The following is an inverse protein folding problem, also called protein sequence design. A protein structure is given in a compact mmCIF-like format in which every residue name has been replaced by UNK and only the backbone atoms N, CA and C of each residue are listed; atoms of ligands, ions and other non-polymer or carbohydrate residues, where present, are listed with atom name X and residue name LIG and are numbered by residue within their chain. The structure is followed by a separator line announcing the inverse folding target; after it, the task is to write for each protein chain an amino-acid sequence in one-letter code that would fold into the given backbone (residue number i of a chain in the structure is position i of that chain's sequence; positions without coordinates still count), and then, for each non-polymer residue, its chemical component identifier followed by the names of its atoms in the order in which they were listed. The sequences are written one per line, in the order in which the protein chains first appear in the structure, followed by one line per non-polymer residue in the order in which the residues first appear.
data_IF_937693709691
#
_entry.id   IF_937693709691
#
_cell.length_a   1.000
_cell.length_b   1.000
_cell.length_c   1.000
_cell.angle_alpha   90.00
_cell.angle_beta   90.00
_cell.angle_gamma   90.00
#
_symmetry.space_group_name_H-M   'P 1'
#
loop_
_entity.id
_entity.type
_entity.pdbx_description
1 polymer ?
#
# COMPACT_ATOMS: atom_id res chain seq x y z
N UNK A 1 45.36 -17.53 -21.43
CA UNK A 1 44.71 -16.69 -20.52
C UNK A 1 44.26 -15.46 -21.21
N UNK A 2 44.28 -14.79 -22.34
CA UNK A 2 44.24 -13.65 -23.02
C UNK A 2 43.37 -13.36 -24.29
N UNK A 3 42.44 -14.66 -24.42
CA UNK A 3 41.25 -14.99 -25.28
C UNK A 3 39.84 -14.75 -24.63
N UNK A 4 39.30 -14.85 -23.21
CA UNK A 4 38.38 -15.14 -22.56
C UNK A 4 38.00 -13.29 -22.38
N UNK A 5 38.97 -11.95 -22.15
CA UNK A 5 38.52 -10.76 -21.93
C UNK A 5 38.34 -10.22 -22.88
N UNK A 6 38.09 -10.62 -24.24
CA UNK A 6 37.57 -9.34 -26.00
C UNK A 6 36.28 -9.85 -26.26
N UNK A 7 36.05 -11.35 -25.92
CA UNK A 7 34.20 -11.75 -26.02
C UNK A 7 33.44 -11.08 -24.74
N UNK A 8 33.91 -10.48 -23.64
CA UNK A 8 32.94 -9.91 -22.52
C UNK A 8 32.66 -8.71 -23.35
N UNK A 9 33.64 -7.88 -23.60
CA UNK A 9 33.82 -6.26 -24.12
C UNK A 9 32.37 -6.37 -25.11
N UNK A 10 32.67 -6.79 -25.94
CA UNK A 10 31.82 -7.25 -27.46
C UNK A 10 29.80 -7.58 -27.09
N UNK A 11 29.78 -8.09 -25.99
CA UNK A 11 28.83 -8.25 -25.54
C UNK A 11 27.26 -7.35 -24.47
N UNK A 12 28.92 -6.65 -23.74
CA UNK A 12 28.56 -5.47 -23.16
C UNK A 12 28.15 -4.06 -23.73
N UNK A 13 28.62 -4.02 -24.81
CA UNK A 13 28.28 -2.67 -25.96
C UNK A 13 26.62 -2.79 -26.13
N UNK A 14 26.45 -3.71 -26.84
CA UNK A 14 25.29 -4.03 -27.63
C UNK A 14 23.98 -3.93 -26.68
N UNK A 15 24.27 -4.56 -25.75
CA UNK A 15 23.62 -4.56 -24.34
C UNK A 15 23.40 -2.99 -23.80
N UNK A 16 23.93 -2.27 -24.62
CA UNK A 16 23.95 -0.74 -23.39
C UNK A 16 23.04 0.39 -24.24
N UNK A 17 22.98 -0.13 -25.40
CA UNK A 17 21.59 0.56 -26.74
C UNK A 17 20.15 0.32 -26.23
N UNK A 18 19.87 -1.01 -25.82
CA UNK A 18 18.87 -1.29 -25.11
C UNK A 18 17.74 -1.71 -23.93
N UNK A 19 18.99 -0.85 -23.04
CA UNK A 19 18.67 -0.08 -21.58
C UNK A 19 18.49 1.37 -21.26
N UNK A 20 18.21 1.93 -22.24
CA UNK A 20 17.90 3.30 -21.76
C UNK A 20 16.46 3.56 -22.77
N UNK A 21 16.18 2.79 -23.77
CA UNK A 21 14.17 2.82 -23.49
C UNK A 21 13.50 2.54 -23.19
N UNK A 22 14.17 1.20 -21.89
CA UNK A 22 13.16 0.81 -20.74
C UNK A 22 13.34 1.83 -19.56
N UNK A 23 14.28 2.18 -19.25
CA UNK A 23 14.22 2.86 -18.44
C UNK A 23 13.71 4.21 -18.27
N UNK A 24 12.36 4.04 -17.91
CA UNK A 24 11.25 4.98 -17.34
C UNK A 24 11.86 5.66 -16.50
N UNK A 25 12.58 6.94 -16.56
CA UNK A 25 13.21 7.66 -15.44
C UNK A 25 12.18 7.25 -13.99
N UNK A 26 12.55 7.14 -13.26
CA UNK A 26 12.04 7.11 -11.70
C UNK A 26 11.39 7.79 -12.01
N UNK A 27 10.26 8.32 -11.83
CA UNK A 27 9.41 10.05 -10.99
C UNK A 27 10.50 9.55 -9.78
N UNK A 28 10.99 10.79 -9.70
CA UNK A 28 11.90 11.12 -8.02
C UNK A 28 10.73 11.85 -7.45
N UNK A 29 9.63 11.06 -6.70
CA UNK A 29 9.04 11.44 -5.60
C UNK A 29 9.67 11.89 -4.43
N UNK A 30 9.81 12.88 -4.13
CA UNK A 30 10.30 13.20 -2.91
C UNK A 30 10.12 12.13 -1.37
N UNK A 31 10.49 11.83 -1.11
CA UNK A 31 10.33 10.93 0.11
C UNK A 31 9.08 11.51 1.09
N UNK A 32 9.41 12.92 1.18
CA UNK A 32 8.05 13.25 2.21
C UNK A 32 6.70 13.27 1.62
N UNK A 33 6.72 13.63 -0.16
CA UNK A 33 5.44 13.44 -0.44
C UNK A 33 4.85 12.26 -1.28
N UNK A 34 5.78 11.15 -1.37
CA UNK A 34 5.55 9.97 -1.98
C UNK A 34 4.98 9.11 -0.76
N UNK A 35 6.37 8.70 -0.15
CA UNK A 35 6.66 7.64 1.10
C UNK A 35 6.02 7.78 2.28
N UNK A 36 6.16 8.79 2.87
CA UNK A 36 5.67 9.36 3.94
C UNK A 36 4.22 9.99 4.42
N UNK A 37 3.38 10.26 3.50
CA UNK A 37 2.12 10.48 3.53
C UNK A 37 1.44 9.34 2.92
N UNK A 38 2.07 8.27 1.81
CA UNK A 38 0.96 7.34 1.52
C UNK A 38 1.21 6.25 2.73
N UNK A 39 2.46 6.24 3.93
CA UNK A 39 2.60 5.11 4.94
C UNK A 39 1.64 5.87 5.56
N UNK A 40 1.27 6.76 6.40
CA UNK A 40 0.32 7.26 7.04
C UNK A 40 -0.86 7.28 6.83
N UNK A 41 -1.12 7.70 5.71
CA UNK A 41 -3.06 7.67 5.37
C UNK A 41 -3.16 6.48 5.76
N UNK A 42 -2.01 5.23 5.07
CA UNK A 42 -2.58 3.55 5.12
C UNK A 42 -3.01 3.26 6.88
N UNK A 43 -1.40 3.88 7.80
CA UNK A 43 -1.72 3.10 8.79
C UNK A 43 -3.06 4.26 9.51
N UNK A 44 -3.03 4.94 9.61
CA UNK A 44 -3.99 6.29 10.46
C UNK A 44 -5.46 5.60 9.69
N UNK A 45 -5.34 5.71 8.47
CA UNK A 45 -7.08 5.60 7.64
C UNK A 45 -7.28 4.04 8.17
N UNK A 46 -6.81 3.07 8.04
CA UNK A 46 -7.39 1.82 8.41
C UNK A 46 -7.60 1.58 9.92
N UNK A 47 -6.59 1.74 10.86
CA UNK A 47 -6.80 1.79 12.31
C UNK A 47 -7.74 2.57 12.41
N UNK A 48 -7.45 3.65 12.36
CA UNK A 48 -8.76 4.78 13.26
C UNK A 48 -10.18 4.35 12.52
N UNK A 49 -10.24 4.50 11.17
CA UNK A 49 -11.83 4.23 10.82
C UNK A 49 -12.77 2.69 10.63
N UNK A 50 -11.60 1.24 10.32
CA UNK A 50 -11.76 0.40 10.27
C UNK A 50 -12.00 -0.76 11.22
N UNK A 51 -11.13 -0.29 12.55
CA UNK A 51 -10.25 -1.23 13.25
C UNK A 51 -10.59 -0.66 15.07
N UNK A 52 -10.61 0.17 14.79
CA UNK A 52 -10.27 0.71 16.05
C UNK A 52 -11.89 0.59 16.42
N UNK A 53 -12.84 1.08 16.56
CA UNK A 53 -14.49 1.04 16.72
C UNK A 53 -14.48 -0.24 17.25
N UNK A 54 -14.55 -1.28 16.18
CA UNK A 54 -14.80 -2.38 16.27
C UNK A 54 -13.88 -3.43 17.72
N UNK A 55 -13.28 -3.03 17.26
CA UNK A 55 -11.92 -3.93 18.77
C UNK A 55 -12.26 -3.22 19.97
N UNK A 56 -12.65 -2.11 20.20
CA UNK A 56 -12.88 -1.50 21.39
C UNK A 56 -14.33 -1.64 22.14
N UNK A 57 -15.12 -1.54 21.11
CA UNK A 57 -16.66 -2.45 21.23
C UNK A 57 -16.62 -3.64 21.80
N UNK A 58 -15.67 -4.68 21.47
CA UNK A 58 -15.57 -5.95 21.75
C UNK A 58 -14.31 -6.65 22.66
N UNK A 59 -13.80 -5.90 22.57
CA UNK A 59 -12.56 -6.53 23.22
C UNK A 59 -11.97 -5.45 24.72
N UNK A 60 -12.74 -4.32 24.42
CA UNK A 60 -12.58 -3.52 26.00
C UNK A 60 -11.31 -2.74 25.33
N UNK A 61 -11.23 -1.08 26.11
CA UNK A 61 -10.54 -0.53 26.10
C UNK A 61 -9.01 -0.82 26.69
N UNK A 62 -9.12 -1.99 27.55
CA UNK A 62 -7.24 -2.12 27.95
C UNK A 62 -6.69 -3.11 27.03
N UNK A 63 -7.04 -4.04 26.72
CA UNK A 63 -6.87 -5.17 25.61
C UNK A 63 -7.10 -4.53 24.55
N UNK A 64 -7.20 -3.43 24.10
CA UNK A 64 -7.04 -1.98 22.42
C UNK A 64 -5.77 -1.54 22.89
N UNK A 65 -5.55 -0.88 23.89
CA UNK A 65 -4.44 -0.50 24.16
C UNK A 65 -3.16 -1.46 24.34
N UNK A 66 -3.41 -2.45 24.61
CA UNK A 66 -2.13 -3.63 24.84
C UNK A 66 -1.81 -4.23 23.08
N UNK A 67 -2.90 -3.98 22.61
CA UNK A 67 -2.99 -4.67 21.28
C UNK A 67 -2.04 -3.21 20.32
N UNK A 68 -2.31 -2.32 20.85
CA UNK A 68 -1.57 -1.02 20.02
C UNK A 68 0.02 -0.97 20.10
N UNK A 69 0.60 -1.40 21.95
CA UNK A 69 1.82 -1.48 22.23
C UNK A 69 2.19 -2.09 21.18
N UNK A 70 1.66 -3.64 21.09
CA UNK A 70 2.34 -4.73 20.66
C UNK A 70 2.28 -4.70 19.10
N UNK A 71 1.81 -3.79 18.35
CA UNK A 71 1.70 -3.75 16.98
C UNK A 71 2.86 -2.78 16.76
N UNK A 72 2.89 -1.63 17.38
CA UNK A 72 3.75 -0.42 17.41
C UNK A 72 5.05 -0.76 17.74
N UNK A 73 5.38 -2.23 18.31
CA UNK A 73 6.80 -2.73 18.81
C UNK A 73 6.96 -3.61 17.64
N UNK A 74 6.35 -4.28 16.82
CA UNK A 74 6.26 -4.92 15.32
C UNK A 74 6.81 -4.12 14.19
N UNK A 75 5.83 -3.06 14.08
CA UNK A 75 6.32 -1.88 13.34
C UNK A 75 7.92 -1.37 13.48
N UNK A 76 7.91 -1.30 14.75
CA UNK A 76 9.10 -0.28 14.99
C UNK A 76 10.72 -1.68 14.74
N UNK A 77 10.56 -2.81 15.28
CA UNK A 77 11.43 -3.41 14.99
C UNK A 77 11.21 -3.83 13.34
N UNK A 78 10.43 -3.72 12.48
CA UNK A 78 10.49 -3.93 11.34
C UNK A 78 10.94 -3.22 10.55
N UNK A 79 10.68 -1.55 10.81
CA UNK A 79 11.59 -0.38 10.64
C UNK A 79 13.18 -0.55 10.90
N UNK A 80 13.18 -0.70 11.74
CA UNK A 80 15.02 -0.91 12.13
C UNK A 80 15.39 -2.11 11.38
N UNK A 81 15.02 -3.12 11.08
CA UNK A 81 15.46 -4.46 10.04
C UNK A 81 15.75 -4.14 8.88
N UNK A 82 14.98 -2.79 8.48
CA UNK A 82 14.93 -2.50 6.79
C UNK A 82 15.85 -1.61 6.66
N UNK A 83 15.94 -0.63 7.98
CA UNK A 83 17.14 0.05 7.67
C UNK A 83 18.49 -0.26 8.06
N UNK A 84 18.42 -1.37 9.00
CA UNK A 84 20.01 -2.57 9.25
C UNK A 84 20.33 -3.13 7.18
N UNK A 85 19.25 -3.35 7.20
CA UNK A 85 19.36 -3.61 5.16
C UNK A 85 19.70 -3.25 4.67
N UNK A 86 19.26 -1.57 4.30
CA UNK A 86 19.22 -0.66 3.20
C UNK A 86 20.59 0.32 3.32
N UNK A 87 21.70 -0.18 4.35
CA UNK A 87 22.39 0.65 4.97
C UNK A 87 23.82 -0.56 4.58
N UNK A 88 23.31 -2.01 4.28
CA UNK A 88 24.35 -2.73 4.37
C UNK A 88 24.01 -3.38 2.49
N UNK A 89 22.95 -3.02 2.12
CA UNK A 89 23.04 -2.93 -0.04
C UNK A 89 23.63 -2.00 0.06
N UNK A 90 24.01 -1.90 -1.50
CA UNK A 90 24.06 -0.52 -2.14
C UNK A 90 23.23 -1.03 -3.01
N UNK A 91 22.11 0.49 -3.26
CA UNK A 91 20.94 0.61 -3.70
C UNK A 91 21.00 0.99 -5.09
N UNK A 92 20.88 -0.19 -5.93
CA UNK A 92 20.82 0.13 -7.62
C UNK A 92 19.71 0.24 -7.85
N UNK A 93 19.19 0.91 -8.59
CA UNK A 93 17.97 1.87 -9.18
C UNK A 93 16.76 0.94 -9.71
N UNK A 94 16.84 -0.28 -8.68
CA UNK A 94 15.31 -1.46 -9.15
C UNK A 94 14.86 -1.91 -8.12
N UNK A 95 14.60 -0.59 -7.11
CA UNK A 95 13.48 -0.28 -6.12
C UNK A 95 13.61 -1.66 -4.81
N UNK A 96 12.57 -1.39 -3.63
CA UNK A 96 13.14 -2.63 -2.64
C UNK A 96 12.76 -3.98 -3.17
N UNK A 97 11.68 -4.41 -4.16
CA UNK A 97 11.56 -5.76 -5.00
C UNK A 97 13.07 -6.27 -5.26
N UNK A 98 14.22 -5.40 -5.90
CA UNK A 98 15.24 -6.03 -6.54
C UNK A 98 16.19 -5.64 -4.94
N UNK A 99 16.32 -4.80 -4.13
CA UNK A 99 17.01 -4.61 -2.81
C UNK A 99 16.64 -6.56 -2.12
N UNK A 100 15.60 -7.04 -1.95
CA UNK A 100 14.80 -7.99 -1.33
C UNK A 100 15.23 -9.32 -1.96
N UNK A 101 15.25 -8.99 -3.07
CA UNK A 101 15.53 -10.21 -4.21
C UNK A 101 17.37 -10.10 -3.98
N UNK A 102 17.97 -9.75 -4.24
CA UNK A 102 19.51 -9.31 -3.78
C UNK A 102 20.14 -9.66 -2.71
N UNK A 103 19.38 -9.75 -1.79
CA UNK A 103 19.58 -10.15 -0.35
C UNK A 103 19.05 -11.44 -0.03
N UNK A 104 17.97 -12.10 0.01
CA UNK A 104 17.32 -13.04 0.20
C UNK A 104 17.68 -14.21 -0.59
N UNK A 105 17.84 -14.35 -2.36
CA UNK A 105 18.22 -15.03 -3.13
C UNK A 105 16.93 -14.71 -4.07
N UNK A 106 17.01 -14.83 -5.53
CA UNK A 106 16.14 -14.50 -6.36
C UNK A 106 14.69 -15.10 -6.36
N UNK A 107 15.02 -16.59 -5.86
CA UNK A 107 13.52 -17.88 -5.72
C UNK A 107 13.10 -17.09 -4.09
N UNK A 108 13.22 -16.66 -3.21
CA UNK A 108 12.88 -16.74 -2.04
C UNK A 108 11.96 -14.83 -2.01
N UNK A 109 13.02 -14.13 -2.69
CA UNK A 109 12.18 -12.79 -2.91
C UNK A 109 10.80 -12.81 -3.76
N UNK A 110 10.79 -13.44 -5.02
CA UNK A 110 10.00 -13.44 -5.90
C UNK A 110 8.46 -14.52 -4.76
N UNK A 111 8.49 -15.30 -4.23
CA UNK A 111 7.48 -16.10 -3.44
C UNK A 111 7.16 -14.67 -2.43
N UNK A 112 7.86 -14.37 -1.84
CA UNK A 112 7.17 -13.63 -0.73
C UNK A 112 6.46 -12.11 -1.41
N UNK A 113 7.01 -11.35 -2.55
CA UNK A 113 6.17 -10.57 -3.36
C UNK A 113 5.25 -10.95 -3.57
N UNK A 114 4.75 -12.56 -4.31
CA UNK A 114 3.80 -13.06 -4.66
C UNK A 114 2.52 -12.98 -3.50
N UNK A 115 3.40 -13.56 -1.98
CA UNK A 115 1.99 -13.93 -0.99
C UNK A 115 1.94 -12.43 -0.84
N UNK A 116 2.62 -11.32 -0.41
CA UNK A 116 2.11 -10.17 -0.28
C UNK A 116 1.22 -9.51 -1.16
N UNK A 117 1.38 -9.19 -2.20
CA UNK A 117 0.48 -9.12 -3.44
C UNK A 117 -0.89 -9.64 -3.13
N UNK A 118 -1.33 -11.12 -2.92
CA UNK A 118 -1.82 -11.62 -3.04
C UNK A 118 -3.25 -11.25 -1.27
N UNK A 119 -2.11 -11.03 -0.18
CA UNK A 119 -2.13 -10.44 0.99
C UNK A 119 -3.17 -9.54 1.12
N UNK A 120 -2.58 -8.26 -0.12
CA UNK A 120 -3.24 -6.84 -0.04
C UNK A 120 -4.46 -7.39 -0.78
N UNK A 121 -4.69 -7.52 -1.86
CA UNK A 121 -5.85 -7.82 -2.40
C UNK A 121 -7.23 -8.72 -2.03
N UNK A 122 -6.53 -9.52 -0.84
CA UNK A 122 -7.91 -10.33 0.32
C UNK A 122 -8.25 -9.37 0.91
N UNK A 123 -7.04 -8.70 1.93
CA UNK A 123 -6.98 -8.43 3.27
C UNK A 123 -7.63 -7.03 3.16
N UNK A 124 -7.66 -6.14 2.58
CA UNK A 124 -7.63 -4.80 2.31
C UNK A 124 -9.20 -4.19 1.42
N UNK A 125 -9.87 -5.13 2.01
CA UNK A 125 -11.35 -4.86 1.51
C UNK A 125 -11.81 -4.27 0.03
N UNK A 126 -10.70 -4.57 -0.96
CA UNK A 126 -11.42 -4.67 -2.05
C UNK A 126 -12.36 -5.38 -2.32
N UNK A 127 -12.03 -6.90 -1.55
CA UNK A 127 -13.19 -7.97 -2.17
C UNK A 127 -14.50 -7.79 -1.33
N UNK A 128 -14.36 -7.05 -0.03
CA UNK A 128 -15.29 -6.66 0.95
C UNK A 128 -16.36 -5.59 -0.19
N UNK A 129 -15.55 -4.67 -0.63
CA UNK A 129 -16.40 -3.25 -1.43
C UNK A 129 -16.58 -3.41 -2.80
N UNK A 130 -16.43 -4.63 -3.55
CA UNK A 130 -16.81 -5.31 -4.70
C UNK A 130 -18.25 -6.15 -3.84
N UNK A 131 -18.19 -6.77 -2.75
CA UNK A 131 -19.21 -7.65 -2.54
C UNK A 131 -20.68 -6.68 -2.10
N UNK A 132 -20.10 -5.62 -1.29
CA UNK A 132 -20.92 -4.36 -0.68
C UNK A 132 -21.66 -3.54 -1.72
N UNK A 133 -20.61 -3.32 -2.99
CA UNK A 133 -21.28 -2.43 -4.10
C UNK A 133 -22.33 -3.29 -5.11
N UNK A 134 -22.11 -4.02 -4.96
CA UNK A 134 -22.58 -5.32 -5.89
C UNK A 134 -23.73 -5.55 -5.16
N UNK A 135 -23.83 -5.80 -3.79
CA UNK A 135 -25.26 -5.81 -3.19
C UNK A 135 -26.43 -4.59 -3.10
N UNK A 136 -25.34 -3.40 -2.70
CA UNK A 136 -26.07 -2.02 -2.38
C UNK A 136 -26.58 -2.12 -4.10
N UNK A 137 -25.85 -1.88 -5.45
CA UNK A 137 -26.68 -1.87 -6.31
C UNK A 137 -27.98 -2.84 -6.55
N UNK A 138 -27.47 -4.32 -6.65
CA UNK A 138 -28.38 -5.28 -6.75
C UNK A 138 -30.01 -4.70 -6.16
N UNK A 139 -30.01 -4.06 -4.88
CA UNK A 139 -30.64 -3.57 -4.13
C UNK A 139 -31.27 -2.20 -4.89
N UNK A 140 -30.97 -1.57 -5.63
CA UNK A 140 -31.28 -0.57 -6.23
C UNK A 140 -32.11 -0.76 -7.65
N UNK A 141 -31.83 -1.24 -8.49
CA UNK A 141 -32.35 -2.09 -9.59
C UNK A 141 -33.29 -3.27 -9.58
N UNK A 142 -33.63 -3.52 -8.12
CA UNK A 142 -35.26 -4.54 -8.45
C UNK A 142 -34.99 -5.81 -9.22
N UNK A 143 -34.24 -6.39 -9.64
CA UNK A 143 -34.04 -7.17 -10.52
C UNK A 143 -33.40 -8.79 -9.77
N UNK A 144 -34.02 -9.50 -9.90
CA UNK A 144 -33.52 -10.61 -9.02
C UNK A 144 -32.66 -11.78 -9.47
N UNK A 145 -31.57 -11.55 -10.72
CA UNK A 145 -30.95 -12.46 -11.32
C UNK A 145 -29.67 -11.86 -10.66
N UNK A 146 -29.10 -13.02 -10.28
CA UNK A 146 -27.60 -12.80 -9.27
C UNK A 146 -26.34 -12.91 -10.25
N UNK A 147 -26.46 -13.28 -11.90
CA UNK A 147 -25.85 -12.90 -12.55
C UNK A 147 -25.45 -11.35 -13.34
N UNK A 148 -26.30 -10.55 -13.32
CA UNK A 148 -26.44 -9.27 -13.84
C UNK A 148 -25.74 -7.95 -12.54
N UNK A 149 -26.36 -8.61 -11.55
CA UNK A 149 -25.49 -7.95 -10.21
C UNK A 149 -23.71 -7.88 -10.34
N UNK A 150 -23.31 -9.27 -10.48
CA UNK A 150 -21.98 -9.38 -10.30
C UNK A 150 -21.44 -9.01 -11.67
N UNK A 151 -21.83 -8.85 -13.10
CA UNK A 151 -21.19 -8.20 -13.87
C UNK A 151 -21.42 -6.46 -14.34
N UNK A 152 -22.72 -5.87 -13.12
CA UNK A 152 -22.46 -4.90 -13.08
C UNK A 152 -21.52 -3.89 -11.90
N UNK A 153 -20.94 -4.80 -10.95
CA UNK A 153 -20.25 -4.59 -9.85
C UNK A 153 -18.45 -5.00 -10.60
N UNK A 154 -18.08 -5.68 -11.96
CA UNK A 154 -17.27 -5.98 -12.56
C UNK A 154 -16.92 -5.02 -13.10
N UNK A 155 -17.86 -4.67 -13.98
CA UNK A 155 -17.99 -3.15 -14.64
C UNK A 155 -17.67 -1.97 -14.41
N UNK A 156 -18.18 -1.74 -12.70
CA UNK A 156 -17.48 -0.54 -11.86
C UNK A 156 -16.26 -1.00 -11.38
N UNK A 157 -15.96 -1.99 -11.08
CA UNK A 157 -13.96 -2.18 -10.89
C UNK A 157 -13.43 -2.15 -11.73
N UNK A 158 -13.46 -2.63 -13.02
CA UNK A 158 -13.08 -1.93 -14.19
C UNK A 158 -12.72 -0.98 -14.97
N UNK A 159 -13.81 0.08 -14.16
CA UNK A 159 -13.47 1.65 -14.38
C UNK A 159 -12.89 2.48 -13.48
N UNK A 160 -13.00 1.78 -12.04
CA UNK A 160 -12.19 2.48 -10.94
C UNK A 160 -10.18 2.13 -11.12
N UNK A 161 -10.25 0.87 -11.39
CA UNK A 161 -9.17 0.30 -12.19
C UNK A 161 -8.49 1.05 -12.77
N UNK A 162 -9.72 1.20 -13.89
CA UNK A 162 -8.89 2.16 -14.89
C UNK A 162 -8.66 3.63 -14.57
N UNK A 163 -9.06 4.22 -13.74
CA UNK A 163 -9.07 6.01 -12.90
C UNK A 163 -7.65 5.43 -12.48
N UNK A 164 -7.34 4.30 -11.65
CA UNK A 164 -6.24 4.41 -11.37
C UNK A 164 -4.82 4.05 -11.99
N UNK A 165 -5.04 3.35 -13.25
CA UNK A 165 -3.53 3.81 -14.25
C UNK A 165 -3.43 4.79 -15.09
N UNK A 166 -4.72 5.42 -15.23
CA UNK A 166 -4.50 7.08 -16.04
C UNK A 166 -3.33 7.93 -15.26
N UNK A 167 -3.04 7.62 -13.69
CA UNK A 167 -1.83 8.74 -13.53
C UNK A 167 -1.71 8.84 -12.55
N UNK A 168 -0.65 8.17 -11.59
CA UNK A 168 0.10 7.71 -10.13
C UNK A 168 0.32 9.31 -9.83
N UNK A 169 0.76 10.13 -10.74
CA UNK A 169 0.44 11.33 -10.07
C UNK A 169 -0.70 12.52 -10.10
N UNK A 170 -1.83 12.05 -10.22
CA UNK A 170 -3.22 12.47 -9.52
C UNK A 170 -3.57 11.72 -8.35
N UNK A 171 -3.49 10.23 -8.20
CA UNK A 171 -3.46 9.58 -7.06
C UNK A 171 -2.88 9.92 -6.00
N UNK A 172 -1.36 10.04 -6.29
CA UNK A 172 -0.47 11.06 -5.19
C UNK A 172 -1.30 12.25 -4.80
N UNK A 173 -1.45 13.22 -5.34
CA UNK A 173 -2.23 14.39 -5.24
C UNK A 173 -3.45 14.38 -4.20
N UNK A 174 -4.33 13.46 -4.42
CA UNK A 174 -5.41 12.85 -3.90
C UNK A 174 -4.90 12.17 -2.60
N UNK A 175 -4.09 11.34 -3.21
CA UNK A 175 -3.41 10.96 -1.12
C UNK A 175 -3.13 12.05 -0.26
N UNK A 176 -2.69 13.28 -0.54
CA UNK A 176 -2.16 14.58 0.18
C UNK A 176 -3.65 15.34 0.21
N UNK A 177 -4.55 15.01 -0.34
CA UNK A 177 -5.79 15.69 0.05
C UNK A 177 -6.69 14.88 0.90
N UNK A 178 -6.33 13.61 1.10
CA UNK A 178 -6.91 12.68 2.03
C UNK A 178 -6.34 13.07 3.17
N UNK A 179 -5.02 13.25 3.39
CA UNK A 179 -4.24 13.18 5.13
C UNK A 179 -4.43 14.51 5.40
N UNK A 180 -5.15 15.69 4.69
CA UNK A 180 -5.40 16.44 5.71
C UNK A 180 -6.65 16.47 6.09
N UNK A 181 -7.87 16.05 5.27
CA UNK A 181 -9.08 15.49 5.91
C UNK A 181 -9.03 14.38 7.04
N UNK A 182 -7.91 13.65 7.30
CA UNK A 182 -7.22 12.93 8.45
C UNK A 182 -6.89 13.68 9.27
N UNK A 183 -6.38 14.50 9.06
CA UNK A 183 -5.73 15.79 10.26
C UNK A 183 -6.88 16.69 10.50
N UNK A 184 -7.93 17.08 10.37
CA UNK A 184 -8.81 17.43 10.69
C UNK A 184 -9.99 16.28 11.24
N UNK A 185 -10.11 15.67 10.94
CA UNK A 185 -10.92 14.51 11.52
C UNK A 185 -9.78 14.07 13.28
N UNK A 186 -8.48 13.92 13.00
CA UNK A 186 -7.94 13.73 14.00
C UNK A 186 -7.81 14.77 15.41
N UNK A 187 -8.17 16.48 14.93
CA UNK A 187 -8.50 17.35 15.74
C UNK A 187 -9.68 17.72 16.14
N UNK A 188 -10.76 16.86 14.99
CA UNK A 188 -12.36 17.03 15.93
C UNK A 188 -12.77 16.30 16.66
N UNK A 189 -11.50 14.96 16.85
CA UNK A 189 -11.51 13.95 17.96
C UNK A 189 -11.29 14.28 19.00
N UNK A 190 -9.97 15.04 19.52
CA UNK A 190 -9.10 15.66 19.82
C UNK A 190 -10.28 16.84 20.89
N UNK A 191 -10.98 17.60 19.81
CA UNK A 191 -11.66 18.65 20.20
C UNK A 191 -13.28 18.01 21.47
N UNK A 192 -13.61 16.86 20.42
CA UNK A 192 -15.09 16.27 21.07
C UNK A 192 -14.34 15.47 22.24
N UNK A 193 -13.40 15.13 22.54
CA UNK A 193 -12.53 14.57 23.88
C UNK A 193 -12.70 15.38 25.12
N UNK A 194 -12.39 16.25 24.46
CA UNK A 194 -11.87 17.70 25.36
C UNK A 194 -13.27 18.41 25.98
N UNK A 195 -13.89 18.82 25.00
CA UNK A 195 -15.75 19.16 25.56
C UNK A 195 -16.30 18.02 26.15
N UNK A 196 -16.70 16.94 25.53
CA UNK A 196 -17.15 15.82 26.13
C UNK A 196 -16.46 16.08 28.14
N UNK A 197 -15.59 16.50 28.35
CA UNK A 197 -15.49 16.61 29.77
C UNK A 197 -16.28 17.67 30.46
N UNK A 198 -16.90 18.63 30.18
CA UNK A 198 -17.65 19.80 30.37
C UNK A 198 -18.88 19.75 30.89
N UNK A 199 -19.65 18.47 30.98
CA UNK A 199 -20.71 17.99 31.30
C UNK A 199 -20.79 17.15 32.14
N UNK A 200 -20.42 16.86 33.11
CA UNK A 200 -20.69 16.21 34.32
C UNK A 200 -20.19 17.01 36.19
#
# INVERSE_FOLDING_TARGET
MKFRFKISNALYQNNKFNRNFLISRPLLFGTWDGVFTTVLVNIFGVIVFLRMGWIVGISGIVNAVILLIICTSLALISVFSAIGICERCQIQSGGIYFLVSHILGGQIGGAVGLMYAFGQVINEGILLIIIGFGESVARFIGIENSFIHKLIAIAALLVLTGINMIGIRWVIRLQLILLIFLMLAVVDFYAGALFSKDMS
#
